data_IF_782108659526
#
_entry.id   IF_782108659526
#
_cell.length_a   1.000
_cell.length_b   1.000
_cell.length_c   1.000
_cell.angle_alpha   90.00
_cell.angle_beta   90.00
_cell.angle_gamma   90.00
#
_symmetry.space_group_name_H-M   'P 1'
#
loop_
_entity.id
_entity.type
_entity.pdbx_description
1 polymer ?
#
# COMPACT_ATOMS: atom_id res chain seq x y z
N UNK A 1 -12.47 8.36 41.35
CA UNK A 1 -13.29 8.36 40.08
C UNK A 1 -12.56 10.02 39.29
N UNK A 2 -12.19 9.10 38.75
CA UNK A 2 -11.88 10.17 37.43
C UNK A 2 -12.39 9.67 36.21
N UNK A 3 -13.12 10.82 35.34
CA UNK A 3 -14.21 10.36 34.48
C UNK A 3 -13.23 10.51 33.01
N UNK A 4 -13.40 9.07 32.75
CA UNK A 4 -13.47 9.04 31.26
C UNK A 4 -13.69 9.85 30.36
N UNK A 5 -12.85 10.91 29.76
CA UNK A 5 -13.45 12.10 29.21
C UNK A 5 -13.75 10.90 27.81
N UNK A 6 -15.00 10.16 27.30
CA UNK A 6 -14.70 9.63 25.84
C UNK A 6 -14.34 10.92 24.66
N UNK A 7 -13.34 10.76 24.43
CA UNK A 7 -12.60 11.52 22.57
C UNK A 7 -13.65 11.66 21.65
N UNK A 8 -14.69 12.55 21.97
CA UNK A 8 -15.31 12.75 20.40
C UNK A 8 -14.54 12.50 19.59
N UNK A 9 -14.64 11.38 18.45
CA UNK A 9 -14.15 12.08 16.98
C UNK A 9 -14.02 13.05 16.35
N UNK A 10 -12.80 13.30 16.52
CA UNK A 10 -12.31 14.78 15.86
C UNK A 10 -12.98 14.43 14.54
N UNK A 11 -13.87 16.17 13.96
CA UNK A 11 -14.09 16.27 13.09
C UNK A 11 -13.33 15.93 12.06
N UNK A 12 -13.83 14.97 10.81
CA UNK A 12 -12.93 14.61 9.82
C UNK A 12 -12.34 15.71 9.19
N UNK A 13 -11.41 16.38 8.76
CA UNK A 13 -10.46 17.00 8.26
C UNK A 13 -11.37 17.25 6.65
N UNK A 14 -11.47 18.29 6.41
CA UNK A 14 -11.71 18.65 5.01
C UNK A 14 -10.63 18.89 3.86
N UNK A 15 -10.55 18.15 2.89
CA UNK A 15 -9.46 17.89 2.15
C UNK A 15 -9.95 18.89 0.77
N UNK A 16 -8.90 19.41 0.16
CA UNK A 16 -9.01 20.01 -1.26
C UNK A 16 -7.87 19.56 -1.91
N UNK A 17 -8.17 18.88 -3.35
CA UNK A 17 -7.02 17.97 -3.95
C UNK A 17 -6.37 18.55 -5.14
N UNK A 18 -5.38 18.44 -5.11
CA UNK A 18 -4.24 19.40 -6.52
C UNK A 18 -3.77 18.25 -7.24
N UNK A 19 -4.14 18.49 -8.34
CA UNK A 19 -3.39 17.68 -9.64
C UNK A 19 -2.42 18.61 -10.27
N UNK A 20 -1.09 18.20 -10.99
CA UNK A 20 -0.67 18.86 -12.00
C UNK A 20 -1.00 17.96 -13.36
N UNK A 21 -0.91 18.71 -14.25
CA UNK A 21 -0.90 18.07 -16.20
C UNK A 21 0.09 18.83 -16.40
N UNK A 22 0.84 17.96 -17.14
CA UNK A 22 2.41 17.83 -17.56
C UNK A 22 1.70 17.80 -18.94
N UNK A 23 2.62 17.97 -19.96
CA UNK A 23 2.73 17.35 -21.22
C UNK A 23 2.70 15.77 -21.67
N UNK A 24 1.64 15.79 -22.60
CA UNK A 24 1.77 14.09 -23.01
C UNK A 24 0.97 13.85 -21.87
N UNK A 25 0.39 14.53 -20.80
CA UNK A 25 -0.86 13.82 -20.22
C UNK A 25 -1.96 14.12 -20.41
N UNK A 26 -2.73 13.22 -21.25
CA UNK A 26 -4.24 13.79 -21.09
C UNK A 26 -5.17 14.22 -19.74
N UNK A 27 -6.01 15.38 -19.93
CA UNK A 27 -7.07 15.60 -18.61
C UNK A 27 -7.68 14.66 -17.92
N UNK A 28 -7.99 13.48 -18.70
CA UNK A 28 -8.90 12.07 -17.99
C UNK A 28 -8.26 11.81 -16.88
N UNK A 29 -6.68 11.48 -17.48
CA UNK A 29 -5.87 10.57 -16.80
C UNK A 29 -5.38 11.30 -15.49
N UNK A 30 -5.38 12.60 -15.23
CA UNK A 30 -5.29 13.14 -13.99
C UNK A 30 -6.34 13.74 -13.35
N UNK A 31 -7.26 13.42 -14.01
CA UNK A 31 -9.18 13.39 -13.32
C UNK A 31 -9.05 11.71 -12.61
N UNK A 32 -8.38 11.35 -13.06
CA UNK A 32 -8.49 9.70 -12.47
C UNK A 32 -7.74 9.53 -11.51
N UNK A 33 -6.55 10.02 -11.49
CA UNK A 33 -5.50 10.33 -10.23
C UNK A 33 -6.00 10.78 -9.20
N UNK A 34 -6.70 12.07 -9.07
CA UNK A 34 -7.48 12.94 -8.57
C UNK A 34 -8.76 12.05 -7.41
N UNK A 35 -9.50 11.18 -9.12
CA UNK A 35 -10.10 9.98 -7.92
C UNK A 35 -9.71 9.21 -6.93
N UNK A 36 -8.71 8.36 -7.68
CA UNK A 36 -7.84 7.80 -6.70
C UNK A 36 -7.55 8.59 -5.56
N UNK A 37 -6.85 9.65 -5.32
CA UNK A 37 -6.73 10.60 -4.16
C UNK A 37 -7.58 10.80 -3.19
N UNK A 38 -8.88 10.74 -4.06
CA UNK A 38 -10.02 11.04 -3.27
C UNK A 38 -10.40 9.96 -2.43
N UNK A 39 -9.90 8.94 -2.88
CA UNK A 39 -10.18 7.33 -2.26
C UNK A 39 -9.12 7.15 -1.06
N UNK A 40 -8.30 7.33 -1.23
CA UNK A 40 -6.83 7.54 -0.18
C UNK A 40 -7.29 8.58 1.05
N UNK A 41 -7.57 10.25 0.52
CA UNK A 41 -8.08 10.91 1.84
C UNK A 41 -9.51 10.15 2.18
N UNK A 42 -10.36 9.53 1.58
CA UNK A 42 -11.34 9.11 2.48
C UNK A 42 -10.73 7.52 3.47
N UNK A 43 -9.95 6.78 2.91
CA UNK A 43 -9.55 6.28 3.75
C UNK A 43 -8.80 6.58 4.89
N UNK A 44 -8.20 7.73 4.50
CA UNK A 44 -7.57 8.11 5.92
C UNK A 44 -8.33 8.62 6.60
N UNK A 45 -9.56 8.89 6.72
CA UNK A 45 -10.44 9.84 7.42
C UNK A 45 -10.72 11.03 6.99
N UNK A 46 -10.45 11.73 6.01
CA UNK A 46 -10.37 13.25 5.32
C UNK A 46 -11.44 13.71 4.68
N UNK A 47 -12.52 14.46 4.22
CA UNK A 47 -13.72 14.56 3.62
C UNK A 47 -13.20 15.30 2.30
N UNK A 48 -13.08 15.21 1.08
CA UNK A 48 -12.71 16.00 0.39
C UNK A 48 -14.08 16.80 -0.32
N UNK A 49 -13.85 17.92 -0.30
CA UNK A 49 -14.58 18.79 -0.92
C UNK A 49 -14.50 19.84 -1.83
N UNK A 50 -13.28 19.43 -2.58
CA UNK A 50 -12.92 20.08 -4.07
C UNK A 50 -11.93 19.69 -4.02
N UNK A 51 -11.50 19.85 -5.55
CA UNK A 51 -10.21 19.70 -6.13
C UNK A 51 -9.78 20.97 -7.53
N UNK A 52 -9.04 21.05 -7.65
CA UNK A 52 -8.26 21.61 -8.94
C UNK A 52 -7.18 20.97 -9.31
N UNK A 53 -7.20 21.19 -11.09
CA UNK A 53 -6.09 20.74 -11.92
C UNK A 53 -5.27 22.36 -12.59
N UNK A 54 -3.72 21.83 -12.99
CA UNK A 54 -3.44 23.02 -13.63
C UNK A 54 -2.47 22.48 -14.56
N UNK A 55 -2.45 23.06 -15.96
CA UNK A 55 -1.57 22.51 -17.33
C UNK A 55 -0.51 23.27 -16.81
N UNK A 56 0.92 22.58 -16.99
CA UNK A 56 2.35 23.43 -16.99
C UNK A 56 3.16 22.16 -17.47
N UNK A 57 3.80 23.08 -17.80
CA UNK A 57 5.10 22.66 -18.57
C UNK A 57 6.20 21.40 -17.59
N UNK A 58 6.47 22.39 -16.84
CA UNK A 58 7.10 22.08 -15.41
C UNK A 58 6.56 22.00 -13.87
N UNK A 59 6.62 21.70 -12.71
CA UNK A 59 5.86 21.62 -11.97
C UNK A 59 7.15 23.21 -11.69
N UNK A 60 6.28 23.96 -10.67
CA UNK A 60 6.99 24.88 -9.91
C UNK A 60 8.01 24.85 -8.59
N UNK A 61 8.99 25.44 -8.61
CA UNK A 61 10.31 25.35 -8.03
C UNK A 61 9.66 25.35 -6.04
N UNK A 62 9.13 26.67 -6.61
CA UNK A 62 8.46 26.89 -5.08
C UNK A 62 7.05 27.35 -4.84
N UNK A 63 6.45 26.52 -5.28
CA UNK A 63 4.92 26.46 -4.80
C UNK A 63 4.42 25.08 -5.78
N UNK A 64 4.98 24.47 -6.45
CA UNK A 64 4.93 23.07 -6.96
C UNK A 64 3.94 23.59 -8.28
N UNK A 65 2.60 24.53 -8.17
CA UNK A 65 1.30 24.60 -9.03
C UNK A 65 2.08 26.06 -9.67
N UNK A 66 2.76 27.07 -8.60
CA UNK A 66 3.01 28.26 -9.65
C UNK A 66 2.29 29.44 -8.27
N UNK A 67 2.64 30.03 -8.32
CA UNK A 67 2.11 31.47 -7.12
C UNK A 67 0.54 31.62 -7.19
N UNK A 68 0.67 32.77 -8.53
CA UNK A 68 -0.80 32.71 -8.55
C UNK A 68 -1.88 31.15 -8.59
N UNK A 69 -1.94 30.37 -9.24
CA UNK A 69 -2.86 29.38 -8.82
C UNK A 69 -2.83 28.78 -7.56
N UNK A 70 -1.60 29.12 -6.42
CA UNK A 70 -1.63 28.63 -5.37
C UNK A 70 -2.61 29.29 -4.64
N UNK A 71 -2.62 30.58 -4.77
CA UNK A 71 -3.53 31.69 -4.32
C UNK A 71 -5.22 31.55 -4.65
N UNK A 72 -5.38 30.96 -6.07
CA UNK A 72 -6.62 30.41 -6.30
C UNK A 72 -6.91 29.59 -5.59
N UNK A 73 -6.45 28.37 -5.08
CA UNK A 73 -6.20 26.81 -4.47
C UNK A 73 -7.30 27.40 -3.14
N UNK A 74 -6.10 28.33 -2.84
CA UNK A 74 -6.21 28.67 -1.28
C UNK A 74 -7.60 29.19 -1.46
N UNK A 75 -7.89 30.15 -2.23
CA UNK A 75 -9.12 30.92 -1.55
C UNK A 75 -10.60 30.02 -1.95
N UNK A 76 -10.48 29.22 -3.44
CA UNK A 76 -11.75 27.79 -3.45
C UNK A 76 -11.73 27.40 -2.52
N UNK A 77 -10.63 26.29 -1.70
CA UNK A 77 -10.48 25.60 -0.63
C UNK A 77 -11.57 26.15 1.02
N UNK A 78 -10.72 27.39 0.68
CA UNK A 78 -11.93 28.66 2.20
C UNK A 78 -12.99 28.44 1.60
N UNK A 79 -13.34 28.67 0.83
CA UNK A 79 -14.64 28.97 0.30
C UNK A 79 -15.73 27.94 0.67
N UNK A 80 -15.01 26.65 0.19
CA UNK A 80 -15.82 24.86 0.27
C UNK A 80 -15.12 24.40 1.55
N UNK A 81 -14.67 25.47 2.76
CA UNK A 81 -14.02 25.22 3.94
C UNK A 81 -13.73 23.95 4.60
N UNK A 82 -12.36 23.81 2.97
CA UNK A 82 -11.19 22.88 3.38
C UNK A 82 -10.13 23.48 4.63
N UNK A 83 -9.52 22.54 5.01
CA UNK A 83 -8.76 22.95 6.08
C UNK A 83 -7.21 22.16 5.78
N UNK A 84 -7.18 21.22 4.59
CA UNK A 84 -5.96 20.70 3.91
C UNK A 84 -6.04 20.69 2.72
N UNK A 85 -4.74 20.77 2.20
CA UNK A 85 -4.48 20.66 0.55
C UNK A 85 -4.06 19.26 0.38
N UNK A 86 -4.26 18.33 -0.12
CA UNK A 86 -4.09 17.61 -0.73
C UNK A 86 -3.27 17.50 -2.41
N UNK A 87 -1.93 17.01 -2.75
CA UNK A 87 -1.13 17.59 -3.93
C UNK A 87 -1.42 15.72 -4.02
N UNK A 88 -1.69 15.75 -5.47
CA UNK A 88 -1.15 14.27 -6.25
C UNK A 88 0.16 13.72 -6.27
N UNK A 89 1.04 14.57 -6.19
CA UNK A 89 2.81 14.19 -6.55
C UNK A 89 3.51 14.87 -5.53
N UNK A 90 4.30 13.88 -5.42
CA UNK A 90 5.52 14.32 -4.12
C UNK A 90 5.78 15.79 -3.84
N UNK A 91 5.82 16.39 -3.37
CA UNK A 91 6.22 18.01 -2.57
C UNK A 91 7.91 17.81 -2.20
N UNK A 92 8.56 18.91 -2.81
CA UNK A 92 10.09 19.17 -1.79
C UNK A 92 9.19 19.67 0.06
N UNK A 93 9.64 19.53 0.59
CA UNK A 93 10.09 20.35 2.32
C UNK A 93 9.89 21.75 1.70
N UNK A 94 10.47 22.50 1.25
CA UNK A 94 10.38 24.18 0.62
C UNK A 94 9.17 24.56 -0.30
N UNK A 95 8.65 23.39 -0.89
CA UNK A 95 7.41 23.61 -1.55
C UNK A 95 6.47 23.18 -0.59
N UNK A 96 6.28 22.38 0.73
CA UNK A 96 5.65 22.44 1.79
C UNK A 96 5.02 23.68 2.31
N UNK A 97 6.44 23.92 2.70
CA UNK A 97 6.71 25.60 3.81
C UNK A 97 6.06 26.44 2.83
N UNK A 98 6.56 26.83 1.88
CA UNK A 98 6.16 28.13 1.03
C UNK A 98 4.57 27.77 0.61
N UNK A 99 3.77 26.76 0.50
CA UNK A 99 2.51 26.82 0.31
C UNK A 99 1.50 26.90 1.73
N UNK A 100 2.19 26.35 2.83
CA UNK A 100 1.44 26.62 3.83
C UNK A 100 1.99 28.19 4.51
N UNK A 101 2.74 28.65 4.18
CA UNK A 101 2.70 30.17 4.33
C UNK A 101 2.33 31.05 3.41
N UNK A 102 1.86 30.63 2.14
CA UNK A 102 1.04 31.10 1.40
C UNK A 102 -0.79 30.78 1.62
N UNK A 103 -0.80 29.62 1.96
CA UNK A 103 -2.19 29.15 1.86
C UNK A 103 -3.07 29.28 3.24
N UNK A 104 -2.61 29.36 3.92
CA UNK A 104 -2.72 29.24 5.56
C UNK A 104 -3.06 27.87 6.00
N UNK A 105 -3.53 26.72 4.94
CA UNK A 105 -3.62 25.55 4.81
C UNK A 105 -2.74 24.68 5.52
N UNK A 106 -2.96 23.69 5.78
CA UNK A 106 -2.00 22.35 6.04
C UNK A 106 -1.85 22.08 4.82
N UNK A 107 -0.41 21.42 4.53
CA UNK A 107 -0.29 20.19 3.02
C UNK A 107 0.18 19.52 3.13
N UNK A 108 -0.44 18.47 2.45
CA UNK A 108 0.33 17.29 2.48
C UNK A 108 0.60 16.82 0.83
N UNK A 109 1.19 15.83 0.68
CA UNK A 109 1.32 15.84 -0.75
C UNK A 109 0.87 13.65 -0.58
N UNK A 110 0.75 13.47 -1.61
CA UNK A 110 0.67 11.73 -1.72
C UNK A 110 1.06 10.88 -1.33
N UNK A 111 2.59 10.89 -1.11
CA UNK A 111 3.35 9.69 -0.49
C UNK A 111 3.48 10.01 1.53
N UNK A 112 2.77 11.53 2.08
CA UNK A 112 2.39 11.52 3.23
C UNK A 112 0.99 11.06 3.48
N UNK A 113 -0.12 11.28 2.79
CA UNK A 113 -1.60 10.64 3.03
C UNK A 113 -0.92 8.51 2.56
N UNK A 114 -0.09 8.54 2.35
CA UNK A 114 -0.27 7.15 2.48
C UNK A 114 0.39 6.92 2.99
N UNK A 115 1.90 7.30 3.82
CA UNK A 115 1.79 6.98 4.74
C UNK A 115 1.34 7.21 6.56
N UNK A 116 0.18 7.93 6.35
CA UNK A 116 -0.76 8.05 7.56
C UNK A 116 -1.89 7.17 7.58
N UNK A 117 -2.20 6.73 6.33
CA UNK A 117 -3.14 5.68 6.07
C UNK A 117 -2.49 4.13 6.95
N UNK A 118 -0.91 4.40 6.29
CA UNK A 118 -0.30 3.01 6.93
C UNK A 118 -0.45 2.97 8.39
N UNK A 119 -0.18 4.03 8.88
CA UNK A 119 0.16 4.12 10.24
C UNK A 119 -0.80 3.91 11.06
N UNK A 120 -2.22 4.33 10.18
CA UNK A 120 -3.64 3.76 11.39
C UNK A 120 -3.86 2.62 10.99
N UNK A 121 -3.30 1.76 9.87
CA UNK A 121 -3.60 0.38 9.69
C UNK A 121 -1.96 -0.63 10.50
N UNK A 122 -1.00 -0.13 10.55
CA UNK A 122 0.00 -1.04 11.50
C UNK A 122 -0.22 -0.93 12.79
N UNK A 123 -0.41 -3.03 12.90
CA UNK A 123 -1.17 -3.46 13.99
C UNK A 123 -0.25 -4.19 14.49
N UNK A 124 0.59 -4.80 13.46
CA UNK A 124 1.94 -5.85 14.29
C UNK A 124 2.96 -4.88 14.73
N UNK A 125 4.05 -5.13 15.50
CA UNK A 125 5.19 -4.41 15.84
C UNK A 125 6.17 -4.27 14.57
N UNK A 126 6.28 -5.13 13.46
CA UNK A 126 6.71 -5.17 12.51
C UNK A 126 6.46 -4.08 11.40
N UNK A 127 4.66 -3.61 11.50
CA UNK A 127 4.55 -3.17 10.32
C UNK A 127 4.57 -1.77 11.07
N UNK A 128 4.23 -1.62 12.14
CA UNK A 128 4.77 -0.02 13.26
C UNK A 128 6.08 0.33 12.68
N UNK A 129 6.90 -1.05 13.00
CA UNK A 129 8.58 -0.20 12.54
C UNK A 129 8.90 -0.17 11.34
N UNK A 130 8.60 -0.96 10.08
CA UNK A 130 8.44 -0.57 9.24
C UNK A 130 7.90 1.16 8.74
N UNK A 131 6.66 1.47 8.79
CA UNK A 131 6.17 2.77 8.90
C UNK A 131 6.87 3.56 9.75
N UNK A 132 7.26 3.92 10.45
CA UNK A 132 8.66 4.64 11.29
C UNK A 132 9.44 4.83 10.66
N UNK A 133 10.25 3.53 10.01
CA UNK A 133 11.17 3.68 8.91
C UNK A 133 10.74 4.75 7.40
N UNK A 134 9.89 4.23 6.94
CA UNK A 134 9.31 4.88 6.17
C UNK A 134 9.16 6.53 6.11
N UNK A 135 8.23 7.01 7.48
CA UNK A 135 8.21 8.48 8.08
C UNK A 135 9.52 8.58 8.03
N UNK A 136 10.47 8.19 8.95
CA UNK A 136 11.55 8.57 9.08
C UNK A 136 12.66 9.06 7.64
N UNK A 137 12.38 8.25 6.82
CA UNK A 137 13.18 8.12 5.31
C UNK A 137 12.16 9.25 4.78
N UNK A 138 11.55 9.56 4.64
CA UNK A 138 10.50 10.46 3.92
C UNK A 138 10.60 11.37 4.84
N UNK A 139 10.84 12.12 5.77
CA UNK A 139 10.89 13.31 6.34
C UNK A 139 12.26 13.40 6.56
N UNK A 140 13.39 12.73 6.45
CA UNK A 140 14.66 13.77 6.38
C UNK A 140 15.47 14.01 5.69
N UNK A 141 14.84 14.27 3.88
CA UNK A 141 15.66 14.89 3.34
C UNK A 141 14.72 16.69 3.03
N UNK A 142 13.42 16.13 4.06
CA UNK A 142 12.38 17.28 3.75
C UNK A 142 12.34 18.43 5.52
N UNK A 143 13.71 17.90 6.41
CA UNK A 143 14.27 18.57 7.19
C UNK A 143 14.99 19.67 6.62
N UNK A 144 14.36 21.15 7.47
CA UNK A 144 14.23 22.21 7.07
C UNK A 144 14.40 23.07 8.71
N UNK A 145 14.81 24.20 8.49
CA UNK A 145 15.67 25.06 9.98
C UNK A 145 14.41 25.32 10.79
N UNK A 146 13.21 24.82 10.51
CA UNK A 146 12.11 25.28 11.05
C UNK A 146 11.35 24.45 11.39
N UNK A 147 11.80 22.79 11.27
CA UNK A 147 10.91 21.13 11.88
C UNK A 147 11.53 21.07 13.22
N UNK A 148 11.82 21.90 14.28
CA UNK A 148 12.21 21.65 15.61
C UNK A 148 10.98 21.49 16.63
N UNK A 149 9.67 21.17 15.93
CA UNK A 149 8.74 20.49 16.52
C UNK A 149 9.20 19.11 16.87
N UNK A 150 9.69 18.36 16.21
CA UNK A 150 9.47 17.21 16.19
C UNK A 150 10.49 16.64 17.40
N UNK A 151 11.41 17.28 17.88
CA UNK A 151 12.30 16.90 19.04
C UNK A 151 11.41 17.36 20.49
N UNK A 152 10.15 18.15 20.79
CA UNK A 152 9.35 17.82 21.70
C UNK A 152 8.45 17.27 22.08
N UNK A 153 8.05 16.32 21.40
CA UNK A 153 7.60 14.83 21.50
C UNK A 153 8.66 13.59 21.63
N UNK A 154 9.82 14.02 22.04
CA UNK A 154 10.59 12.40 22.43
C UNK A 154 11.18 13.44 24.00
N UNK A 155 10.71 12.96 25.01
CA UNK A 155 10.99 13.61 26.38
C UNK A 155 12.68 13.64 26.58
N UNK A 156 13.78 14.21 25.59
CA UNK A 156 15.28 14.34 25.97
C UNK A 156 15.51 15.39 26.74
N UNK A 157 15.90 15.63 27.62
CA UNK A 157 17.29 16.21 28.11
C UNK A 157 18.26 16.92 27.49
N UNK A 158 18.25 18.15 27.14
CA UNK A 158 19.20 19.50 26.55
C UNK A 158 20.15 19.20 26.85
N UNK A 159 21.09 18.57 26.39
CA UNK A 159 22.80 18.63 26.03
C UNK A 159 22.63 19.60 25.70
N UNK A 160 23.67 20.74 25.98
CA UNK A 160 24.53 21.74 25.39
C UNK A 160 25.27 21.51 24.74
N UNK A 161 25.28 21.20 23.41
CA UNK A 161 26.34 21.03 22.00
C UNK A 161 27.76 22.28 21.85
N UNK A 162 28.72 21.79 22.17
CA UNK A 162 29.74 22.59 21.63
C UNK A 162 29.55 23.57 20.45
N UNK A 163 30.61 24.68 20.46
CA UNK A 163 30.49 25.28 19.22
C UNK A 163 30.85 24.88 17.84
N UNK A 164 29.87 24.35 17.22
CA UNK A 164 30.03 24.57 15.61
C UNK A 164 28.90 23.03 14.99
N UNK A 165 28.30 22.96 15.74
CA UNK A 165 27.00 21.97 14.65
C UNK A 165 25.70 22.80 14.97
N UNK A 166 25.28 22.69 13.93
CA UNK A 166 24.16 23.55 13.46
C UNK A 166 22.84 22.56 14.34
N UNK A 167 21.54 22.77 14.92
CA UNK A 167 20.48 22.03 15.56
C UNK A 167 19.51 21.25 14.45
N UNK A 168 19.95 21.73 12.74
CA UNK A 168 19.70 21.08 12.17
C UNK A 168 20.15 19.76 11.81
N UNK A 169 21.82 19.96 11.61
CA UNK A 169 22.90 18.88 11.28
C UNK A 169 22.75 17.78 12.42
N UNK A 170 22.71 18.51 13.98
CA UNK A 170 22.10 17.40 15.43
C UNK A 170 20.58 16.53 14.93
N UNK A 171 19.90 16.90 14.27
CA UNK A 171 18.41 16.90 14.14
C UNK A 171 18.51 15.34 13.37
N UNK A 172 19.40 15.98 12.52
CA UNK A 172 19.30 14.89 11.18
C UNK A 172 20.19 13.69 11.54
N UNK A 173 21.43 13.80 12.76
CA UNK A 173 22.21 12.27 12.95
C UNK A 173 21.53 12.13 13.77
N UNK A 174 20.54 11.94 15.06
CA UNK A 174 19.23 12.15 15.91
C UNK A 174 18.83 11.14 14.74
N UNK A 175 18.24 11.29 13.56
CA UNK A 175 17.03 10.76 12.69
C UNK A 175 17.99 9.96 11.96
N UNK A 176 19.06 9.93 11.67
CA UNK A 176 19.72 8.93 10.59
C UNK A 176 20.53 8.13 11.98
N UNK A 177 20.79 8.07 12.94
CA UNK A 177 20.50 6.53 13.89
C UNK A 177 19.35 6.19 14.45
N UNK A 178 18.40 6.62 14.20
CA UNK A 178 16.97 6.14 14.97
C UNK A 178 17.19 5.04 13.48
N UNK A 179 16.68 5.81 11.98
CA UNK A 179 16.66 4.84 10.78
C UNK A 179 18.16 3.41 10.30
N UNK A 180 18.92 3.59 11.53
CA UNK A 180 20.00 2.31 10.82
C UNK A 180 18.93 1.20 12.71
N UNK A 181 18.74 2.07 13.56
CA UNK A 181 18.13 0.94 14.76
C UNK A 181 16.93 0.31 13.94
N UNK A 182 16.24 1.08 13.67
CA UNK A 182 14.82 0.63 12.59
C UNK A 182 15.32 -0.81 11.92
N UNK A 183 16.06 -0.38 10.74
CA UNK A 183 16.63 -1.16 9.92
C UNK A 183 17.50 -2.40 10.54
N UNK A 184 18.39 -2.63 11.53
CA UNK A 184 18.30 -3.45 12.70
C UNK A 184 17.47 -4.56 12.78
N UNK A 185 16.74 -3.91 13.49
CA UNK A 185 15.13 -4.29 14.30
C UNK A 185 14.42 -5.26 13.10
N UNK A 186 14.25 -4.66 12.10
CA UNK A 186 13.69 -5.35 10.95
C UNK A 186 14.58 -6.32 10.05
N UNK A 187 15.86 -6.29 10.29
CA UNK A 187 16.40 -7.57 9.79
C UNK A 187 16.55 -8.92 10.59
N UNK A 188 16.66 -8.44 12.29
CA UNK A 188 16.33 -9.72 12.76
C UNK A 188 15.22 -10.17 12.51
N UNK A 189 14.06 -9.53 12.45
CA UNK A 189 12.22 -9.92 12.53
C UNK A 189 12.85 -10.90 11.38
N UNK A 190 13.21 -10.21 10.39
CA UNK A 190 12.74 -11.00 8.60
C UNK A 190 14.12 -12.55 8.79
N UNK A 191 14.93 -12.19 9.38
CA UNK A 191 16.25 -13.48 10.06
C UNK A 191 14.89 -14.38 10.89
N UNK A 192 14.09 -14.30 11.69
CA UNK A 192 13.32 -15.09 12.32
C UNK A 192 12.24 -15.44 11.52
N UNK A 193 11.45 -14.81 10.53
CA UNK A 193 10.47 -15.65 9.71
C UNK A 193 10.86 -16.37 8.72
N UNK A 194 12.80 -16.48 8.09
CA UNK A 194 13.35 -17.26 7.68
C UNK A 194 13.31 -18.56 8.07
N UNK A 195 13.62 -18.89 9.58
CA UNK A 195 13.46 -19.84 10.32
C UNK A 195 12.11 -20.19 10.14
N UNK A 196 11.25 -19.00 10.82
CA UNK A 196 9.95 -20.35 10.80
C UNK A 196 8.99 -20.73 9.25
N UNK A 197 9.63 -20.21 8.15
CA UNK A 197 9.52 -20.73 6.84
C UNK A 197 9.61 -21.78 6.76
N UNK A 198 11.03 -22.10 6.79
CA UNK A 198 11.61 -23.01 6.82
C UNK A 198 10.99 -24.52 7.96
N UNK A 199 10.75 -24.14 8.78
CA UNK A 199 9.79 -24.76 9.95
C UNK A 199 8.65 -24.97 9.21
N UNK A 200 8.38 -25.06 8.11
CA UNK A 200 7.04 -25.52 7.03
C UNK A 200 6.89 -25.90 6.18
N UNK A 201 8.26 -26.48 5.81
CA UNK A 201 9.07 -27.88 5.06
C UNK A 201 7.85 -28.56 4.32
N UNK A 202 7.30 -28.76 3.32
CA UNK A 202 5.90 -29.75 2.86
C UNK A 202 4.77 -28.69 2.80
N UNK A 203 4.63 -27.47 2.99
CA UNK A 203 2.83 -26.87 2.62
C UNK A 203 3.58 -26.17 1.78
N UNK A 204 3.10 -26.32 0.66
CA UNK A 204 3.61 -25.24 -0.57
C UNK A 204 2.97 -23.32 -0.08
N UNK A 205 3.54 -22.59 -0.47
CA UNK A 205 2.59 -21.12 0.25
C UNK A 205 2.18 -20.89 -1.59
N UNK A 206 1.08 -19.96 -1.06
CA UNK A 206 0.44 -18.98 -2.60
C UNK A 206 0.54 -17.85 -2.12
N UNK A 207 0.82 -16.61 -2.65
CA UNK A 207 0.93 -15.44 -2.43
C UNK A 207 -0.27 -14.54 -3.09
N UNK A 208 -1.13 -13.90 -3.00
CA UNK A 208 -1.86 -12.89 -3.46
C UNK A 208 -1.46 -11.62 -3.27
N UNK A 209 -1.22 -10.90 -4.59
CA UNK A 209 -0.53 -9.85 -4.93
C UNK A 209 -1.19 -8.84 -5.84
N UNK A 210 -1.13 -7.93 -6.28
CA UNK A 210 -2.33 -7.24 -7.39
C UNK A 210 -2.22 -5.70 -7.17
N UNK A 211 -3.20 -4.80 -7.99
CA UNK A 211 -3.57 -3.37 -7.49
C UNK A 211 -4.11 -3.07 -6.04
N UNK A 212 -4.28 -2.07 -5.52
CA UNK A 212 -5.26 -1.93 -4.30
C UNK A 212 -6.56 -2.13 -4.55
N UNK A 213 -7.63 -2.61 -3.54
CA UNK A 213 -8.77 -2.87 -3.87
C UNK A 213 -9.03 -3.73 -4.91
N UNK A 214 -8.27 -4.55 -5.76
CA UNK A 214 -8.35 -5.50 -7.19
C UNK A 214 -9.55 -7.04 -6.43
N UNK A 215 -9.25 -7.29 -5.04
CA UNK A 215 -10.27 -8.28 -3.93
C UNK A 215 -9.41 -9.35 -3.78
N UNK A 216 -8.01 -8.49 -3.43
CA UNK A 216 -7.21 -9.74 -2.87
C UNK A 216 -7.46 -10.76 -1.52
N UNK A 217 -8.12 -9.83 -0.62
CA UNK A 217 -8.34 -9.83 0.70
C UNK A 217 -9.67 -11.40 0.27
N UNK A 218 -10.52 -10.09 -0.38
CA UNK A 218 -11.85 -11.52 -0.79
C UNK A 218 -11.64 -12.67 -1.55
N UNK A 219 -10.71 -12.89 -2.23
CA UNK A 219 -10.10 -13.97 -3.21
C UNK A 219 -9.37 -14.85 -2.08
N UNK A 220 -8.61 -14.46 -0.80
CA UNK A 220 -8.01 -15.08 0.17
C UNK A 220 -8.69 -15.36 1.31
N UNK A 221 -9.66 -14.74 1.35
CA UNK A 221 -11.21 -15.47 2.44
C UNK A 221 -11.88 -16.72 1.58
N UNK A 222 -12.21 -16.77 0.64
CA UNK A 222 -13.05 -17.33 -0.30
C UNK A 222 -11.79 -18.84 -0.63
N UNK A 223 -10.31 -18.61 -0.44
CA UNK A 223 -9.99 -19.56 -0.62
C UNK A 223 -9.35 -20.44 0.20
N UNK A 224 -9.21 -19.88 1.52
CA UNK A 224 -9.35 -19.97 2.95
C UNK A 224 -10.63 -20.54 3.96
N UNK A 225 -11.71 -20.10 3.54
CA UNK A 225 -13.43 -20.51 4.29
C UNK A 225 -12.86 -19.60 5.70
N UNK A 226 -11.67 -18.06 5.24
CA UNK A 226 -11.66 -17.02 6.80
C UNK A 226 -12.76 -16.35 6.33
N UNK A 227 -13.47 -16.33 7.68
CA UNK A 227 -14.40 -15.13 7.49
C UNK A 227 -13.67 -13.78 8.01
N UNK A 228 -12.75 -13.48 7.56
CA UNK A 228 -11.98 -11.84 8.26
C UNK A 228 -12.73 -10.94 7.51
N UNK A 229 -12.88 -9.49 7.96
CA UNK A 229 -13.76 -8.61 7.07
C UNK A 229 -13.19 -8.28 5.81
N UNK A 230 -13.29 -8.21 4.83
CA UNK A 230 -12.78 -7.39 3.39
C UNK A 230 -13.41 -6.14 3.29
N UNK A 231 -12.41 -5.28 3.29
CA UNK A 231 -13.00 -3.72 3.58
C UNK A 231 -13.08 -3.15 2.16
N UNK A 232 -14.16 -2.71 1.44
CA UNK A 232 -13.65 -2.04 0.45
C UNK A 232 -13.39 -0.41 0.51
N UNK A 233 -11.94 -0.60 0.92
CA UNK A 233 -11.19 0.56 1.21
C UNK A 233 -9.77 0.47 0.52
N UNK A 234 -8.89 1.11 -0.15
CA UNK A 234 -7.75 1.47 -0.17
C UNK A 234 -6.74 0.82 0.79
N UNK A 235 -5.72 -0.03 0.62
CA UNK A 235 -4.57 -0.79 1.96
C UNK A 235 -5.21 -1.07 2.84
N UNK A 236 -6.62 -2.32 2.40
CA UNK A 236 -7.22 -2.65 3.55
C UNK A 236 -6.51 -3.47 4.33
N UNK A 237 -5.49 -4.35 3.52
CA UNK A 237 -4.60 -5.35 4.40
C UNK A 237 -3.19 -4.00 4.25
N UNK A 238 -2.71 -4.44 5.65
CA UNK A 238 -0.91 -4.28 5.46
C UNK A 238 0.02 -4.83 6.12
N UNK A 239 -0.56 -5.78 7.41
CA UNK A 239 -0.06 -6.91 7.75
C UNK A 239 -0.31 -8.29 6.95
N UNK A 240 0.51 -8.63 6.93
CA UNK A 240 0.37 -10.00 5.82
C UNK A 240 -0.53 -10.84 6.72
N UNK A 241 -1.66 -11.26 6.08
CA UNK A 241 -2.11 -12.55 6.61
C UNK A 241 -1.83 -13.88 6.34
N UNK A 242 -1.48 -14.88 6.82
CA UNK A 242 -1.35 -16.43 6.59
C UNK A 242 -2.06 -17.36 6.93
N UNK A 243 -2.88 -18.23 6.04
CA UNK A 243 -4.09 -18.85 5.99
C UNK A 243 -3.51 -20.09 5.21
N UNK A 244 -4.08 -21.32 6.34
CA UNK A 244 -4.05 -22.67 5.05
C UNK A 244 -6.08 -22.83 4.88
N UNK A 245 -5.26 -23.28 3.50
CA UNK A 245 -6.95 -23.35 2.55
C UNK A 245 -6.71 -24.45 1.81
N UNK A 246 -7.87 -25.23 1.18
CA UNK A 246 -7.54 -25.95 0.60
C UNK A 246 -7.89 -25.65 -1.06
N UNK A 247 -6.93 -26.81 -2.05
CA UNK A 247 -6.54 -26.30 -2.79
C UNK A 247 -7.35 -27.86 -4.15
N UNK A 248 -7.21 -28.31 -4.00
CA UNK A 248 -7.92 -29.19 -4.57
C UNK A 248 -8.13 -30.62 -3.64
N UNK A 249 -9.14 -31.32 -3.62
CA UNK A 249 -9.11 -32.38 -2.64
C UNK A 249 -8.98 -32.41 -1.24
N UNK A 250 -8.28 -33.28 -0.22
CA UNK A 250 -7.83 -33.16 0.30
C UNK A 250 -6.68 -31.93 0.49
N UNK A 251 -5.85 -31.77 -0.18
CA UNK A 251 -4.44 -31.26 -0.48
C UNK A 251 -4.58 -29.11 0.01
N UNK A 252 -3.93 -28.88 0.97
CA UNK A 252 -3.37 -27.83 1.24
C UNK A 252 -2.11 -26.71 1.13
N UNK A 253 -2.88 -25.58 1.08
CA UNK A 253 -1.45 -24.78 0.87
C UNK A 253 -1.50 -23.49 1.80
N UNK A 254 -0.93 -23.16 2.14
CA UNK A 254 -0.60 -21.69 2.86
C UNK A 254 -0.95 -21.14 1.95
N UNK A 255 -2.03 -19.71 1.79
CA UNK A 255 -2.09 -18.65 1.41
C UNK A 255 -1.40 -17.19 2.49
N UNK A 256 -0.71 -16.62 1.41
CA UNK A 256 -0.79 -15.01 2.20
C UNK A 256 -1.19 -13.88 1.10
N UNK A 257 -2.16 -13.17 1.96
CA UNK A 257 -2.94 -11.70 1.59
C UNK A 257 -1.73 -10.64 1.92
N UNK A 258 -1.54 -10.05 0.91
CA UNK A 258 -0.31 -8.98 1.24
C UNK A 258 -0.61 -7.61 0.79
N UNK A 259 -0.01 -6.86 1.12
CA UNK A 259 -0.46 -5.25 0.59
C UNK A 259 -0.60 -5.07 -0.60
N UNK A 260 -1.71 -4.12 -1.09
CA UNK A 260 -1.58 -4.13 -2.47
C UNK A 260 -0.73 -2.86 -3.03
N UNK A 261 -0.67 -3.02 -4.42
CA UNK A 261 0.17 -1.70 -4.94
C UNK A 261 -0.50 -0.44 -5.48
N UNK A 262 -0.06 0.71 -5.50
CA UNK A 262 -0.71 1.58 -6.16
C UNK A 262 0.10 2.49 -6.74
N UNK A 263 -0.62 3.49 -8.08
CA UNK A 263 0.48 4.04 -8.58
C UNK A 263 1.16 5.04 -7.47
N UNK A 264 2.12 5.58 -8.31
CA UNK A 264 3.15 6.79 -7.42
C UNK A 264 3.42 5.90 -5.94
N UNK A 265 3.42 4.81 -5.68
CA UNK A 265 4.09 3.86 -4.82
C UNK A 265 5.37 4.92 -4.59
N UNK A 266 6.08 5.45 -3.24
CA UNK A 266 7.05 6.17 -3.47
C UNK A 266 8.63 4.55 -3.22
N UNK A 267 9.36 4.46 -3.78
CA UNK A 267 10.40 3.91 -3.47
C UNK A 267 11.30 3.61 -2.20
N UNK A 268 10.94 4.61 -1.61
CA UNK A 268 11.13 4.62 0.25
C UNK A 268 10.10 3.47 0.80
N UNK A 269 8.67 3.39 0.37
CA UNK A 269 7.90 2.76 1.19
C UNK A 269 7.85 1.09 0.66
N UNK A 270 8.36 1.22 -0.96
CA UNK A 270 8.49 -0.44 -1.04
C UNK A 270 9.76 -0.78 -0.39
N UNK A 271 10.93 -0.33 -0.45
CA UNK A 271 12.29 -0.77 0.20
C UNK A 271 11.73 -0.96 1.68
N UNK A 272 10.83 -0.16 2.61
CA UNK A 272 10.60 -0.44 3.98
C UNK A 272 9.47 -1.41 4.20
N UNK A 273 9.09 -1.99 3.50
CA UNK A 273 8.07 -2.98 3.34
C UNK A 273 8.34 -4.01 3.28
N UNK A 274 9.69 -4.21 2.80
CA UNK A 274 10.47 -5.43 1.85
C UNK A 274 9.99 -6.88 2.76
N UNK A 275 10.31 -7.04 3.78
CA UNK A 275 9.75 -7.55 4.95
C UNK A 275 8.19 -8.30 4.62
N UNK A 276 7.26 -7.52 4.35
CA UNK A 276 6.14 -7.72 4.39
C UNK A 276 5.55 -8.81 3.20
N UNK A 277 6.78 -7.73 1.98
CA UNK A 277 6.58 -7.89 0.58
C UNK A 277 7.54 -9.86 0.39
N UNK A 278 7.97 -9.75 1.11
CA UNK A 278 9.07 -11.04 1.31
C UNK A 278 8.57 -12.59 0.97
N UNK A 279 6.99 -12.67 1.66
CA UNK A 279 6.28 -13.17 1.44
C UNK A 279 5.23 -13.47 -0.43
N UNK A 280 5.73 -12.54 -1.32
CA UNK A 280 5.81 -12.58 -2.29
C UNK A 280 6.92 -13.54 -2.63
N UNK A 281 7.82 -12.70 -2.77
CA UNK A 281 9.34 -13.48 -3.38
C UNK A 281 9.59 -14.77 -2.87
N UNK A 282 8.93 -15.12 -1.61
CA UNK A 282 9.21 -16.16 -1.22
C UNK A 282 8.61 -17.78 -1.26
N UNK A 283 7.15 -17.08 -1.96
CA UNK A 283 5.99 -18.07 -2.37
C UNK A 283 6.67 -18.66 -3.79
N UNK A 284 6.19 -20.21 -3.44
CA UNK A 284 6.17 -21.10 -4.61
C UNK A 284 4.90 -20.33 -5.94
N UNK A 285 4.10 -19.86 -5.21
CA UNK A 285 3.14 -19.68 -6.29
C UNK A 285 2.98 -17.86 -5.83
N UNK A 286 2.26 -17.15 -7.02
CA UNK A 286 2.30 -15.82 -6.80
C UNK A 286 0.88 -15.84 -7.34
N UNK A 287 -0.70 -15.40 -7.32
CA UNK A 287 -1.28 -14.88 -7.66
C UNK A 287 -1.31 -13.31 -7.63
N UNK A 288 -1.47 -12.72 -9.06
CA UNK A 288 -1.51 -12.37 -9.57
C UNK A 288 -3.15 -11.45 -10.02
N UNK A 289 -3.55 -10.68 -8.97
CA UNK A 289 -5.14 -10.65 -9.02
C UNK A 289 -5.46 -8.99 -9.48
N UNK A 290 -6.00 -9.15 -10.78
CA UNK A 290 -6.38 -7.83 -11.39
C UNK A 290 -8.16 -7.62 -11.44
N UNK A 291 -8.02 -6.20 -11.41
CA UNK A 291 -9.88 -6.38 -11.38
C UNK A 291 -10.12 -5.67 -12.49
N UNK A 292 -10.89 -6.82 -13.36
CA UNK A 292 -11.34 -6.90 -15.01
C UNK A 292 -12.40 -5.62 -15.05
N UNK A 293 -12.69 -5.41 -13.79
CA UNK A 293 -14.19 -4.35 -13.87
C UNK A 293 -13.64 -3.12 -13.96
N UNK A 294 -12.59 -2.96 -13.51
CA UNK A 294 -11.62 -1.35 -14.00
C UNK A 294 -11.25 -0.96 -15.05
N UNK A 295 -11.89 0.34 -15.91
CA UNK A 295 -11.76 0.29 -17.03
C UNK A 295 -10.15 0.02 -17.59
N UNK A 296 -9.77 0.99 -16.74
CA UNK A 296 -7.67 0.89 -16.85
C UNK A 296 -7.14 0.05 -16.32
N UNK A 297 -7.36 -1.31 -16.31
CA UNK A 297 -7.02 -3.06 -15.80
C UNK A 297 -6.03 -3.11 -16.06
N UNK A 298 -5.40 -2.79 -17.07
CA UNK A 298 -4.13 -2.73 -17.71
C UNK A 298 -3.00 -2.61 -17.54
N UNK A 299 -3.42 -0.96 -17.37
CA UNK A 299 -2.47 -0.24 -16.72
C UNK A 299 -2.51 -0.29 -15.17
N UNK A 300 -3.61 -0.59 -13.92
CA UNK A 300 -3.28 -1.18 -12.93
C UNK A 300 -2.50 -2.15 -12.42
N UNK A 301 -2.11 -3.14 -13.78
CA UNK A 301 -1.90 -4.72 -13.90
C UNK A 301 -0.36 -4.19 -13.75
N UNK A 302 0.15 -3.17 -15.13
CA UNK A 302 1.43 -3.41 -15.77
C UNK A 302 2.33 -2.43 -14.28
N UNK A 303 1.25 -1.67 -13.18
CA UNK A 303 2.06 -1.32 -12.07
C UNK A 303 2.10 -2.55 -11.03
N UNK A 304 1.62 -3.39 -11.34
CA UNK A 304 2.20 -4.33 -9.98
C UNK A 304 2.97 -5.12 -10.52
N UNK A 305 2.73 -5.36 -11.85
CA UNK A 305 4.02 -5.91 -12.91
C UNK A 305 5.69 -5.33 -12.34
N UNK A 306 5.63 -3.99 -12.31
CA UNK A 306 6.68 -3.18 -12.47
C UNK A 306 7.15 -3.78 -10.56
N UNK A 307 6.34 -3.54 -9.80
CA UNK A 307 6.63 -3.99 -8.46
C UNK A 307 7.25 -4.80 -8.00
N UNK A 308 6.67 -6.00 -8.78
CA UNK A 308 6.71 -7.40 -8.52
C UNK A 308 8.44 -7.59 -9.28
N UNK A 309 8.68 -7.64 -10.31
CA UNK A 309 9.67 -7.14 -11.38
C UNK A 309 11.09 -6.42 -9.94
N UNK A 310 10.99 -5.27 -9.66
CA UNK A 310 11.58 -4.14 -8.73
C UNK A 310 11.91 -5.54 -6.96
N UNK A 311 11.19 -6.41 -7.01
CA UNK A 311 11.33 -7.56 -6.32
C UNK A 311 12.05 -8.71 -6.23
N UNK A 312 11.95 -8.83 -7.67
CA UNK A 312 12.78 -9.94 -7.88
C UNK A 312 11.92 -11.45 -8.46
N UNK A 313 10.90 -11.33 -8.11
CA UNK A 313 9.18 -12.45 -8.59
C UNK A 313 9.90 -13.17 -9.80
N UNK A 314 10.25 -14.18 -9.83
CA UNK A 314 10.21 -14.83 -11.13
C UNK A 314 8.55 -15.08 -11.30
N UNK A 315 8.66 -14.80 -13.05
CA UNK A 315 7.76 -14.45 -13.98
C UNK A 315 7.01 -15.81 -13.78
N UNK A 316 7.68 -17.11 -13.70
CA UNK A 316 7.13 -18.28 -14.37
C UNK A 316 5.92 -18.72 -13.07
N UNK A 317 6.06 -18.34 -11.66
CA UNK A 317 5.98 -18.28 -10.76
C UNK A 317 4.41 -17.89 -10.68
N UNK A 318 4.65 -16.83 -11.26
CA UNK A 318 3.19 -15.65 -11.33
C UNK A 318 2.03 -16.41 -12.26
N UNK A 319 0.86 -15.88 -11.32
CA UNK A 319 -0.40 -16.84 -12.34
C UNK A 319 -1.46 -15.05 -12.52
N UNK A 320 -1.79 -14.75 -13.29
CA UNK A 320 -3.17 -13.57 -13.69
C UNK A 320 -4.56 -14.57 -13.14
N UNK A 321 -4.90 -14.27 -12.34
CA UNK A 321 -6.35 -14.11 -12.06
C UNK A 321 -6.82 -12.58 -12.40
N UNK A 322 -7.97 -12.76 -13.35
CA UNK A 322 -8.84 -11.72 -13.59
C UNK A 322 -10.13 -11.89 -12.87
N UNK A 323 -9.89 -10.89 -11.59
CA UNK A 323 -11.13 -10.80 -10.68
C UNK A 323 -12.46 -9.98 -10.84
N UNK A 324 -13.92 -10.24 -10.24
CA UNK A 324 -14.87 -9.27 -10.39
C UNK A 324 -15.55 -9.25 -11.87
N UNK A 325 -15.34 -10.66 -11.86
CA UNK A 325 -16.34 -11.01 -13.08
C UNK A 325 -17.48 -10.76 -13.16
N UNK A 326 -17.97 -10.81 -12.00
CA UNK A 326 -19.45 -10.49 -12.14
C UNK A 326 -19.58 -8.94 -12.39
N UNK A 327 -18.83 -8.03 -12.27
CA UNK A 327 -19.28 -6.85 -12.18
C UNK A 327 -18.97 -6.47 -14.20
N UNK A 328 -18.32 -7.63 -14.90
CA UNK A 328 -17.74 -7.34 -16.05
C UNK A 328 -18.96 -7.59 -17.52
N UNK A 329 -19.21 -6.95 -18.14
CA UNK A 329 -20.44 -7.59 -19.27
C UNK A 329 -19.95 -9.05 -19.89
N UNK A 330 -21.63 -9.58 -20.03
CA UNK A 330 -21.31 -10.63 -20.75
C UNK A 330 -20.62 -11.52 -21.81
N UNK A 331 -21.25 -10.39 -22.86
CA UNK A 331 -20.50 -10.05 -24.17
C UNK A 331 -18.72 -9.94 -23.79
N UNK A 332 -18.10 -9.55 -23.22
CA UNK A 332 -16.73 -9.02 -23.21
C UNK A 332 -15.92 -10.32 -23.18
N UNK A 333 -15.09 -10.48 -24.47
CA UNK A 333 -14.11 -11.50 -24.88
C UNK A 333 -13.30 -12.12 -23.68
N UNK A 334 -13.68 -13.64 -23.01
CA UNK A 334 -12.83 -14.33 -22.24
C UNK A 334 -12.14 -14.79 -22.90
N UNK A 335 -10.81 -14.75 -23.01
CA UNK A 335 -9.40 -15.56 -23.21
C UNK A 335 -9.60 -16.78 -22.64
N UNK A 336 -9.93 -17.80 -23.53
CA UNK A 336 -9.87 -18.84 -22.43
C UNK A 336 -8.60 -20.16 -21.61
N UNK A 337 -7.36 -19.32 -21.96
CA UNK A 337 -6.37 -19.60 -21.43
C UNK A 337 -6.10 -18.49 -19.97
N UNK A 338 -7.13 -17.77 -19.24
CA UNK A 338 -7.19 -16.87 -17.99
C UNK A 338 -8.04 -17.49 -17.43
N UNK A 339 -7.64 -17.28 -16.04
CA UNK A 339 -8.04 -17.64 -14.75
C UNK A 339 -9.61 -16.55 -14.56
N UNK A 340 -10.78 -16.33 -15.11
CA UNK A 340 -11.80 -15.37 -14.71
C UNK A 340 -12.45 -15.72 -13.28
N UNK A 341 -12.31 -14.88 -12.13
CA UNK A 341 -12.84 -15.13 -11.13
C UNK A 341 -13.87 -13.97 -10.68
N UNK A 342 -15.05 -14.85 -9.96
CA UNK A 342 -15.35 -13.32 -8.67
C UNK A 342 -15.34 -14.17 -7.18
N UNK A 343 -14.36 -13.67 -6.88
CA UNK A 343 -14.50 -13.67 -5.33
C UNK A 343 -15.01 -13.66 -4.85
N UNK A 344 -16.60 -12.91 -4.91
CA UNK A 344 -17.87 -12.24 -4.17
C UNK A 344 -18.87 -13.42 -4.81
N UNK A 345 -19.12 -13.76 -5.55
CA UNK A 345 -20.30 -15.35 -6.22
C UNK A 345 -19.49 -16.72 -6.36
N UNK A 346 -17.67 -16.67 -6.13
CA UNK A 346 -17.48 -17.65 -6.12
C UNK A 346 -17.69 -18.39 -7.74
N UNK A 347 -17.77 -17.50 -8.27
CA UNK A 347 -17.65 -18.06 -10.30
C UNK A 347 -16.17 -18.22 -10.20
N UNK A 348 -15.69 -19.21 -10.68
CA UNK A 348 -14.47 -19.56 -11.38
C UNK A 348 -13.36 -19.83 -10.48
N UNK A 349 -13.55 -20.09 -9.29
CA UNK A 349 -13.19 -20.64 -7.57
C UNK A 349 -12.50 -22.12 -8.28
N UNK A 350 -13.54 -23.20 -8.43
CA UNK A 350 -13.39 -24.20 -8.51
C UNK A 350 -11.88 -24.51 -9.75
N UNK A 351 -12.03 -23.65 -10.94
CA UNK A 351 -10.93 -23.64 -11.73
C UNK A 351 -9.69 -23.43 -11.29
N UNK A 352 -9.56 -22.37 -10.42
CA UNK A 352 -8.39 -21.32 -10.09
C UNK A 352 -7.88 -22.82 -8.84
N UNK A 353 -8.49 -23.39 -8.45
CA UNK A 353 -8.47 -24.61 -7.57
C UNK A 353 -7.38 -25.78 -8.69
N UNK A 354 -7.75 -25.92 -9.29
CA UNK A 354 -7.52 -26.73 -10.61
C UNK A 354 -5.93 -26.43 -10.93
N UNK A 355 -5.75 -25.56 -11.07
CA UNK A 355 -4.96 -24.67 -11.84
C UNK A 355 -3.85 -24.79 -10.31
N UNK A 356 -4.26 -24.05 -9.70
CA UNK A 356 -3.53 -24.30 -8.48
C UNK A 356 -2.44 -25.47 -8.06
N UNK A 357 -3.55 -26.59 -8.21
CA UNK A 357 -3.17 -27.83 -7.98
C UNK A 357 -1.97 -28.50 -9.01
N UNK A 358 -1.93 -27.86 -9.75
CA UNK A 358 -1.93 -28.38 -11.11
C UNK A 358 0.17 -27.50 -11.15
N UNK A 359 -0.18 -26.42 -11.12
CA UNK A 359 1.13 -25.64 -11.12
C UNK A 359 2.26 -25.76 -9.63
N UNK A 360 1.45 -26.22 -8.71
CA UNK A 360 2.34 -26.96 -7.36
C UNK A 360 2.28 -28.14 -7.37
N UNK A 361 2.23 -28.84 -8.60
CA UNK A 361 2.77 -30.69 -8.93
C UNK A 361 2.00 -31.56 -8.04
N UNK A 362 0.60 -30.65 -7.70
CA UNK A 362 -0.37 -31.99 -7.09
C UNK A 362 -1.04 -32.98 -8.17
N UNK A 363 -0.18 -33.52 -9.15
CA UNK A 363 -0.73 -34.25 -9.88
C UNK A 363 -1.55 -35.42 -10.12
N UNK A 364 -2.70 -36.39 -10.37
CA UNK A 364 -3.61 -37.22 -9.91
C UNK A 364 -2.59 -38.31 -10.00
N UNK A 365 -1.74 -38.53 -10.56
CA UNK A 365 -0.65 -39.67 -10.51
C UNK A 365 -0.47 -40.07 -9.22
N UNK A 366 0.16 -39.12 -8.28
CA UNK A 366 0.67 -39.04 -6.83
C UNK A 366 -0.27 -39.36 -5.94
N UNK A 367 -1.86 -39.11 -6.15
CA UNK A 367 -2.85 -39.41 -5.57
C UNK A 367 -3.41 -39.91 -5.13
N UNK A 368 -3.29 -41.42 -6.16
CA UNK A 368 -3.81 -42.48 -6.44
C UNK A 368 -2.64 -43.53 -5.42
N UNK A 369 -0.95 -43.23 -5.11
CA UNK A 369 -0.36 -44.34 -4.94
C UNK A 369 -0.29 -43.66 -3.40
N UNK A 370 -0.92 -42.25 -2.78
CA UNK A 370 -0.73 -41.86 -1.58
C UNK A 370 -2.00 -42.61 -0.54
N UNK A 371 -3.25 -43.21 -1.40
CA UNK A 371 -4.23 -43.55 -1.43
C UNK A 371 -4.15 -45.16 -0.51
N UNK A 372 -3.13 -45.87 -1.19
CA UNK A 372 -2.97 -47.10 -1.58
C UNK A 372 -2.18 -47.79 -0.17
N UNK A 373 -1.47 -46.59 0.86
CA UNK A 373 -1.14 -47.52 2.59
C UNK A 373 -2.25 -47.79 3.31
N UNK A 374 -2.58 -48.77 3.76
CA UNK A 374 -3.64 -48.68 4.07
C UNK A 374 -3.17 -48.89 5.95
N UNK A 375 -3.89 -48.00 7.13
CA UNK A 375 -3.42 -47.77 8.02
C UNK A 375 -3.11 -49.12 9.16
N UNK A 376 -2.00 -49.21 9.49
CA UNK A 376 -1.43 -49.66 10.39
C UNK A 376 -2.58 -50.19 11.49
N UNK A 377 -3.02 -51.34 11.84
CA UNK A 377 -4.23 -51.96 12.52
C UNK A 377 -3.49 -51.79 13.69
#
# INVERSE_FOLDING_TARGET
>A
MQSSEERRPADPRRAFLVGLILPGQPVYVVEEHLDELAQLADTAGAKVTGRAMQPRKAPDAATFVGHGKAEEISAAARELGADLLIFDDDLSGSQVKNLEELTKLSVMDRSSLILDIFDQRARSREARTQVELARLKYSLPRLTRKWSHLSRQGGGVGLRGGEGESQLEQDRRVLRSRIRHLEDDLEKIERTRKVQRHGRSGTPTVALTGYTNAGKSTLFNRLTAAGTLAENRLFATLDAKLRRGSVEGARTAVFADTVGFIRKLPHHLVSSFRSTLGEVTAADLVLHVIDRSHPRWEEQAAVAEQVMDELGVDRERVVNVYNKTDLVPADEPRNGQALWVSAVTGEGIPALKVELARRLGFDKAQWDAEQIVPSPV
#
